data_IF_450255644714
#
_entry.id   IF_450255644714
#
_cell.length_a   1.000
_cell.length_b   1.000
_cell.length_c   1.000
_cell.angle_alpha   90.00
_cell.angle_beta   90.00
_cell.angle_gamma   90.00
#
_symmetry.space_group_name_H-M   'P 1'
#
loop_
_entity.id
_entity.type
_entity.pdbx_description
1 polymer ?
#
# COMPACT_ATOMS: atom_id res chain seq x y z
N UNK A 1 32.53 -4.94 -44.66
CA UNK A 1 34.19 -4.63 -44.83
C UNK A 1 34.63 -4.40 -42.95
N UNK A 2 35.26 -5.89 -43.10
CA UNK A 2 36.76 -6.03 -43.22
C UNK A 2 36.68 -6.79 -41.90
N UNK A 3 37.13 -8.05 -41.83
CA UNK A 3 37.99 -9.00 -41.68
C UNK A 3 39.40 -8.51 -40.80
N UNK A 4 39.49 -9.25 -39.50
CA UNK A 4 40.80 -9.89 -40.09
C UNK A 4 40.73 -11.44 -38.83
N UNK A 5 40.77 -12.03 -39.38
CA UNK A 5 41.79 -13.31 -39.03
C UNK A 5 42.67 -13.36 -38.66
N UNK A 6 43.47 -14.23 -37.80
CA UNK A 6 44.78 -14.82 -37.97
C UNK A 6 44.84 -15.93 -36.73
N UNK A 7 45.09 -16.81 -37.04
CA UNK A 7 45.52 -18.17 -37.16
C UNK A 7 47.27 -17.54 -36.72
N UNK A 8 47.46 -18.84 -35.93
CA UNK A 8 48.93 -19.65 -35.90
C UNK A 8 48.63 -20.80 -34.62
N UNK A 9 48.72 -21.75 -35.46
CA UNK A 9 49.69 -23.23 -35.01
C UNK A 9 51.22 -23.09 -34.96
N UNK A 10 51.40 -24.04 -34.21
CA UNK A 10 52.77 -25.09 -34.51
C UNK A 10 53.08 -25.61 -32.98
N UNK A 11 53.02 -26.80 -33.00
CA UNK A 11 53.46 -28.14 -33.19
C UNK A 11 54.75 -28.28 -32.16
N UNK A 12 54.24 -29.52 -31.66
CA UNK A 12 54.69 -30.61 -32.03
C UNK A 12 56.67 -31.24 -31.07
N UNK A 13 57.30 -32.16 -30.76
CA UNK A 13 57.80 -32.99 -30.79
C UNK A 13 58.66 -32.92 -29.81
N UNK A 14 58.15 -34.44 -28.40
CA UNK A 14 59.29 -35.40 -28.45
C UNK A 14 60.67 -35.80 -28.30
N UNK A 15 60.92 -36.40 -26.93
CA UNK A 15 61.91 -37.01 -26.99
C UNK A 15 61.96 -38.09 -25.29
N UNK A 16 61.74 -39.51 -25.58
CA UNK A 16 61.79 -40.18 -25.36
C UNK A 16 64.03 -40.75 -24.58
N UNK A 17 64.16 -40.84 -23.44
CA UNK A 17 65.06 -41.93 -23.46
C UNK A 17 64.86 -42.90 -22.11
N UNK A 18 65.06 -43.98 -21.98
CA UNK A 18 65.13 -44.67 -21.32
C UNK A 18 66.52 -45.23 -20.58
N UNK A 19 66.32 -45.14 -19.24
CA UNK A 19 67.87 -45.89 -18.82
C UNK A 19 66.96 -47.16 -17.98
N UNK A 20 67.39 -48.75 -18.13
CA UNK A 20 67.11 -49.44 -17.23
C UNK A 20 68.26 -50.04 -15.99
N UNK A 21 68.26 -50.39 -15.36
CA UNK A 21 69.39 -51.70 -14.54
C UNK A 21 69.65 -51.76 -13.12
N UNK A 22 69.31 -52.46 -12.24
CA UNK A 22 69.97 -52.97 -11.61
C UNK A 22 69.96 -52.65 -9.85
N UNK A 23 69.57 -53.23 -8.88
CA UNK A 23 69.43 -54.61 -8.97
C UNK A 23 69.57 -54.99 -7.24
N UNK A 24 69.16 -55.42 -6.44
CA UNK A 24 69.07 -56.25 -5.45
C UNK A 24 68.25 -56.79 -4.50
N UNK A 25 68.49 -58.16 -4.36
CA UNK A 25 67.54 -58.69 -3.12
C UNK A 25 68.51 -59.06 -1.90
N UNK A 26 67.51 -58.83 -1.26
CA UNK A 26 67.90 -59.72 0.22
C UNK A 26 66.83 -60.39 0.78
N UNK A 27 66.50 -61.15 0.91
CA UNK A 27 65.35 -61.92 2.32
C UNK A 27 65.50 -61.56 3.15
N UNK A 28 65.26 -61.86 4.50
CA UNK A 28 64.70 -62.35 5.50
C UNK A 28 63.54 -62.18 6.20
N UNK A 29 63.12 -63.47 6.97
CA UNK A 29 61.79 -63.16 7.23
C UNK A 29 61.22 -62.65 8.74
N UNK A 30 60.04 -62.54 8.47
CA UNK A 30 58.90 -62.95 9.97
C UNK A 30 59.16 -62.30 11.59
N UNK A 31 58.00 -60.77 11.79
CA UNK A 31 57.71 -60.67 12.94
C UNK A 31 55.90 -60.65 12.64
N UNK A 32 55.12 -61.64 12.90
CA UNK A 32 53.56 -61.21 13.17
C UNK A 32 53.81 -59.97 14.13
N UNK A 33 53.26 -59.05 14.11
CA UNK A 33 52.33 -58.30 14.40
C UNK A 33 51.15 -57.80 14.28
N UNK A 34 50.29 -59.00 15.46
CA UNK A 34 49.03 -58.81 15.47
C UNK A 34 48.65 -57.45 15.48
N UNK A 35 48.15 -56.64 14.50
CA UNK A 35 47.20 -56.01 13.95
C UNK A 35 46.14 -55.71 15.02
N UNK A 36 46.03 -55.33 16.08
CA UNK A 36 45.02 -54.72 16.89
C UNK A 36 43.97 -53.79 16.00
N UNK A 37 42.63 -55.01 15.39
CA UNK A 37 41.54 -54.66 14.82
C UNK A 37 40.94 -53.02 15.93
N UNK A 38 41.56 -52.22 15.03
CA UNK A 38 41.10 -50.76 15.91
C UNK A 38 39.52 -50.89 16.42
N UNK A 39 38.73 -51.28 17.34
CA UNK A 39 37.26 -50.89 17.18
C UNK A 39 37.51 -49.54 16.90
N UNK A 40 36.54 -49.44 15.82
CA UNK A 40 36.15 -47.89 15.28
C UNK A 40 34.98 -47.50 16.40
N UNK A 41 36.11 -46.88 17.48
CA UNK A 41 34.51 -46.51 18.48
C UNK A 41 33.82 -45.46 17.96
N UNK A 42 32.52 -45.71 17.86
CA UNK A 42 31.81 -44.61 17.68
C UNK A 42 31.57 -43.17 18.06
N UNK A 43 32.91 -42.46 17.27
CA UNK A 43 33.56 -40.93 17.20
C UNK A 43 32.08 -40.08 16.61
N UNK A 44 31.63 -39.94 17.85
CA UNK A 44 30.20 -38.83 17.87
C UNK A 44 30.85 -37.71 16.87
N UNK A 45 30.44 -36.94 16.59
CA UNK A 45 31.17 -36.02 14.98
C UNK A 45 30.54 -34.63 15.73
N UNK A 46 31.10 -33.79 16.16
CA UNK A 46 30.75 -32.35 17.24
C UNK A 46 30.30 -31.33 15.92
N UNK A 47 28.85 -31.45 16.47
CA UNK A 47 27.98 -30.34 14.91
C UNK A 47 27.71 -29.23 15.45
N UNK A 48 27.09 -28.20 14.82
CA UNK A 48 26.44 -26.99 15.29
C UNK A 48 25.21 -27.08 14.47
N UNK A 49 24.12 -27.21 15.16
CA UNK A 49 22.60 -27.49 14.94
C UNK A 49 21.62 -26.09 15.33
N UNK A 50 20.60 -25.94 14.12
CA UNK A 50 19.78 -24.67 14.58
C UNK A 50 18.42 -24.80 14.02
N UNK A 51 17.04 -24.79 14.84
CA UNK A 51 15.86 -25.11 14.55
C UNK A 51 15.74 -24.91 13.32
N UNK A 52 14.68 -25.28 12.81
CA UNK A 52 13.71 -25.28 11.45
C UNK A 52 12.73 -24.56 11.97
N UNK A 53 12.48 -23.04 11.27
CA UNK A 53 10.86 -22.33 12.05
C UNK A 53 10.15 -22.01 10.80
N UNK A 54 8.40 -21.42 11.47
CA UNK A 54 7.83 -21.30 10.10
C UNK A 54 8.39 -19.57 9.89
N UNK A 55 7.99 -19.29 8.61
CA UNK A 55 8.45 -18.11 8.37
C UNK A 55 7.68 -17.52 6.98
N UNK A 56 6.63 -16.75 7.34
CA UNK A 56 5.73 -16.15 6.41
C UNK A 56 6.41 -16.14 4.88
N UNK A 57 6.48 -16.28 3.50
CA UNK A 57 6.49 -15.69 2.49
C UNK A 57 5.81 -14.58 2.45
N UNK A 58 6.54 -13.63 2.05
CA UNK A 58 5.76 -12.73 1.66
C UNK A 58 6.45 -11.91 0.45
N UNK A 59 5.18 -11.66 -0.34
CA UNK A 59 5.36 -11.23 -1.49
C UNK A 59 5.06 -9.19 -1.63
N UNK A 60 6.44 -8.53 -1.69
CA UNK A 60 6.28 -7.00 -1.33
C UNK A 60 6.09 -6.64 -3.25
N UNK A 61 5.55 -5.34 -3.34
CA UNK A 61 5.15 -4.95 -4.52
C UNK A 61 5.31 -3.60 -4.30
N UNK A 62 6.22 -3.16 -5.10
CA UNK A 62 6.70 -1.42 -4.97
C UNK A 62 6.11 -0.38 -5.85
N UNK A 63 5.31 0.09 -5.96
CA UNK A 63 4.87 0.99 -6.91
C UNK A 63 4.97 2.37 -6.47
N UNK A 64 5.38 3.36 -7.87
CA UNK A 64 5.27 5.00 -7.16
C UNK A 64 3.89 5.15 -7.60
N UNK A 65 3.33 6.21 -6.74
CA UNK A 65 1.66 6.46 -6.93
C UNK A 65 1.71 8.30 -6.77
N UNK A 66 0.75 8.92 -7.12
CA UNK A 66 0.54 10.26 -7.36
C UNK A 66 -0.59 10.35 -6.59
N UNK A 67 -0.45 11.26 -5.43
CA UNK A 67 -1.45 11.67 -4.03
C UNK A 67 -2.09 12.93 -4.63
N UNK A 68 -4.04 12.64 -4.35
CA UNK A 68 -4.41 13.46 -4.77
C UNK A 68 -5.08 14.00 -3.50
N UNK A 69 -6.25 14.77 -3.72
CA UNK A 69 -6.61 15.20 -2.17
C UNK A 69 -7.96 14.25 -2.57
N UNK A 70 -8.53 13.69 -1.18
CA UNK A 70 -9.91 13.66 -1.15
C UNK A 70 -11.06 13.69 -2.25
N UNK A 71 -11.40 15.50 -2.16
CA UNK A 71 -12.35 16.05 -2.81
C UNK A 71 -11.36 17.25 -3.30
N UNK A 72 -11.45 17.70 -4.50
CA UNK A 72 -11.16 18.75 -5.23
C UNK A 72 -11.74 19.41 -5.96
N UNK A 73 -11.99 20.31 -6.26
CA UNK A 73 -12.74 21.47 -6.82
C UNK A 73 -12.58 23.09 -7.08
N UNK A 74 -12.68 23.64 -8.45
CA UNK A 74 -12.64 24.37 -9.03
C UNK A 74 -13.39 25.52 -8.82
N UNK A 75 -13.66 26.14 -8.11
CA UNK A 75 -15.18 27.40 -7.71
C UNK A 75 -15.05 28.33 -8.64
N UNK A 76 -16.36 28.54 -9.44
CA UNK A 76 -16.69 29.25 -10.66
C UNK A 76 -17.89 30.06 -9.92
N UNK A 77 -18.25 31.22 -10.60
CA UNK A 77 -19.11 31.99 -10.01
C UNK A 77 -20.54 31.91 -10.98
N UNK A 78 -21.71 31.45 -10.98
CA UNK A 78 -23.03 31.08 -11.14
C UNK A 78 -23.19 32.07 -12.14
N UNK A 79 -22.87 33.61 -11.75
CA UNK A 79 -23.22 35.15 -12.07
C UNK A 79 -22.36 35.98 -12.71
N UNK A 80 -22.54 36.45 -13.44
CA UNK A 80 -21.49 37.83 -13.86
C UNK A 80 -21.67 38.48 -12.85
N UNK A 81 -20.70 39.17 -12.38
CA UNK A 81 -20.68 40.76 -11.85
C UNK A 81 -19.52 41.54 -10.72
N UNK A 82 -19.71 42.59 -10.16
CA UNK A 82 -18.48 42.84 -9.20
C UNK A 82 -18.82 42.45 -8.03
N UNK A 83 -17.27 41.73 -7.75
CA UNK A 83 -17.05 40.70 -6.16
C UNK A 83 -16.99 42.19 -4.89
N UNK A 84 -17.96 42.02 -3.86
CA UNK A 84 -18.53 43.27 -3.46
C UNK A 84 -17.65 42.32 -1.79
N UNK A 85 -17.84 41.01 -1.59
CA UNK A 85 -16.79 40.37 -1.07
C UNK A 85 -15.88 39.26 -1.10
N UNK A 86 -14.47 39.21 -0.36
CA UNK A 86 -14.08 37.59 -0.43
C UNK A 86 -13.31 37.56 0.71
N UNK A 87 -13.73 35.77 1.16
CA UNK A 87 -12.73 35.66 2.15
C UNK A 87 -12.07 33.87 1.48
N UNK A 88 -10.91 34.41 0.50
CA UNK A 88 -10.37 33.76 -0.37
C UNK A 88 -8.78 33.78 0.17
N UNK A 89 -8.35 34.15 1.88
CA UNK A 89 -6.71 34.22 1.85
C UNK A 89 -6.34 32.38 1.69
N UNK A 90 -5.78 32.51 1.15
CA UNK A 90 -4.77 31.14 0.84
C UNK A 90 -4.32 30.76 2.00
N UNK A 91 -4.66 29.19 1.64
CA UNK A 91 -4.42 27.67 3.54
C UNK A 91 -5.50 28.27 4.09
N UNK A 92 -6.35 28.98 3.73
CA UNK A 92 -7.44 28.91 5.20
C UNK A 92 -8.27 27.72 5.04
N UNK A 93 -8.59 27.16 6.17
CA UNK A 93 -9.92 26.22 6.13
C UNK A 93 -11.15 26.49 6.43
N UNK A 94 -11.89 26.13 5.52
CA UNK A 94 -12.99 26.52 5.60
C UNK A 94 -14.15 25.67 5.49
N UNK A 95 -15.95 25.95 6.05
CA UNK A 95 -15.88 24.59 6.74
C UNK A 95 -17.55 24.66 5.30
N UNK A 96 -18.10 23.58 4.74
CA UNK A 96 -19.36 23.87 4.08
C UNK A 96 -20.15 24.45 4.35
N UNK A 97 -20.46 25.00 3.04
CA UNK A 97 -21.85 25.91 2.98
C UNK A 97 -21.34 27.50 3.39
N UNK A 98 -19.98 28.06 3.73
CA UNK A 98 -19.71 29.34 4.04
C UNK A 98 -19.66 29.78 2.90
N UNK A 99 -19.60 30.84 3.14
CA UNK A 99 -19.71 31.98 1.93
C UNK A 99 -18.43 32.81 1.68
N UNK A 100 -17.94 32.20 0.73
CA UNK A 100 -16.54 32.39 -0.18
C UNK A 100 -16.03 34.15 -0.63
N UNK A 101 -17.32 34.03 -1.64
CA UNK A 101 -17.46 35.48 -2.59
C UNK A 101 -18.37 35.86 -2.58
N UNK A 102 -19.10 37.16 -2.75
CA UNK A 102 -20.33 37.76 -2.87
C UNK A 102 -19.83 38.34 -4.32
N UNK A 103 -21.10 38.48 -4.85
CA UNK A 103 -21.28 39.65 -5.86
C UNK A 103 -21.94 41.00 -5.50
N UNK A 104 -22.17 41.99 -5.85
CA UNK A 104 -23.51 42.81 -5.86
C UNK A 104 -24.65 42.09 -6.50
N UNK A 105 -25.83 42.00 -5.44
CA UNK A 105 -26.69 41.41 -5.14
C UNK A 105 -27.59 42.51 -5.27
N UNK A 106 -27.56 43.50 -4.98
CA UNK A 106 -28.76 44.49 -4.61
C UNK A 106 -29.84 44.57 -5.44
N UNK A 107 -29.88 44.45 -7.03
CA UNK A 107 -30.77 43.80 -7.57
C UNK A 107 -32.51 42.88 -7.54
N UNK A 108 -31.03 41.70 -6.68
CA UNK A 108 -31.95 40.62 -6.76
C UNK A 108 -32.35 40.42 -5.20
N UNK A 109 -31.65 41.48 -4.60
CA UNK A 109 -32.37 41.43 -3.06
C UNK A 109 -33.75 42.01 -3.19
N UNK A 110 -33.94 43.23 -3.98
CA UNK A 110 -35.07 43.72 -3.96
C UNK A 110 -35.88 43.28 -5.13
N UNK A 111 -35.58 42.17 -6.20
CA UNK A 111 -36.43 41.29 -6.68
C UNK A 111 -37.46 40.49 -5.97
N UNK A 112 -36.65 39.96 -5.22
CA UNK A 112 -36.99 39.14 -3.78
C UNK A 112 -37.83 39.83 -3.17
N UNK A 113 -38.03 40.68 -2.53
CA UNK A 113 -38.62 41.40 -1.95
C UNK A 113 -39.79 42.14 -2.18
N UNK A 114 -39.80 42.32 -3.67
CA UNK A 114 -41.09 42.44 -4.54
C UNK A 114 -41.64 41.08 -4.70
N UNK A 115 -41.29 40.44 -4.55
CA UNK A 115 -42.24 38.74 -5.18
C UNK A 115 -42.82 38.30 -4.27
N UNK A 116 -41.85 38.35 -2.82
CA UNK A 116 -42.48 38.38 -0.93
C UNK A 116 -43.79 39.20 -1.03
N UNK A 117 -43.84 40.53 -1.29
CA UNK A 117 -45.25 41.07 -1.04
C UNK A 117 -46.12 40.68 -2.26
N UNK A 118 -45.76 40.53 -3.38
CA UNK A 118 -46.88 40.12 -4.89
C UNK A 118 -47.36 39.08 -4.18
N UNK A 119 -46.75 37.85 -3.46
CA UNK A 119 -47.10 36.85 -2.61
C UNK A 119 -47.78 37.07 -1.38
N UNK A 120 -47.52 37.79 -0.84
CA UNK A 120 -48.29 38.17 0.50
C UNK A 120 -49.54 39.12 0.45
N UNK A 121 -49.93 39.70 -1.01
CA UNK A 121 -51.02 39.93 -1.25
C UNK A 121 -51.89 38.87 -1.77
N UNK A 122 -51.46 38.28 -3.00
CA UNK A 122 -52.24 36.95 -3.66
C UNK A 122 -52.88 35.94 -2.11
N UNK A 123 -51.93 35.77 -0.77
CA UNK A 123 -52.65 35.15 0.36
C UNK A 123 -53.53 36.01 0.81
N UNK A 124 -53.67 36.79 0.91
CA UNK A 124 -54.32 38.23 1.58
C UNK A 124 -55.51 38.02 0.74
N UNK A 125 -56.03 37.41 -0.82
CA UNK A 125 -57.05 38.01 -1.58
C UNK A 125 -57.48 36.50 -1.56
N UNK A 126 -57.21 35.54 -1.61
CA UNK A 126 -57.44 33.86 -1.37
C UNK A 126 -58.02 34.07 -0.28
N UNK A 127 -57.46 34.42 1.34
CA UNK A 127 -57.88 34.33 2.43
C UNK A 127 -59.05 35.06 2.25
N UNK A 128 -59.28 36.11 1.81
CA UNK A 128 -60.62 36.64 1.99
C UNK A 128 -61.68 36.20 1.41
N UNK A 129 -61.54 35.45 0.24
CA UNK A 129 -62.05 34.94 -0.94
C UNK A 129 -62.83 33.81 0.04
N UNK A 130 -61.92 32.93 0.91
CA UNK A 130 -62.47 31.62 1.35
C UNK A 130 -63.03 31.80 2.82
N UNK A 131 -62.94 33.32 3.58
CA UNK A 131 -63.43 33.77 4.66
C UNK A 131 -65.12 34.33 3.97
N UNK A 132 -65.18 35.02 2.84
CA UNK A 132 -66.54 35.04 2.48
C UNK A 132 -67.45 34.07 2.10
N UNK A 133 -66.36 33.31 1.64
CA UNK A 133 -67.63 31.76 1.17
C UNK A 133 -68.04 31.29 2.61
N UNK A 134 -67.52 31.48 3.52
CA UNK A 134 -67.60 30.25 4.85
C UNK A 134 -68.65 30.87 5.62
N UNK A 135 -69.16 32.50 4.90
CA UNK A 135 -69.84 33.37 5.50
C UNK A 135 -71.25 33.65 4.86
N UNK A 136 -71.31 32.50 4.02
CA UNK A 136 -72.58 32.32 2.71
C UNK A 136 -72.09 33.80 1.68
N UNK A 137 -71.79 34.41 1.85
CA UNK A 137 -71.70 35.22 0.34
C UNK A 137 -71.33 34.55 -0.87
N UNK A 138 -72.06 33.72 -1.31
CA UNK A 138 -71.87 32.97 -2.86
C UNK A 138 -71.28 33.01 -3.90
N UNK A 139 -69.71 33.13 -3.23
CA UNK A 139 -68.23 33.30 -4.03
C UNK A 139 -68.28 32.22 -4.91
N UNK A 140 -68.46 32.66 -6.72
CA UNK A 140 -67.68 31.36 -7.48
C UNK A 140 -66.73 30.69 -7.25
N UNK A 141 -67.29 29.04 -7.32
CA UNK A 141 -65.40 28.51 -6.83
C UNK A 141 -64.71 28.40 -8.16
N UNK A 142 -64.87 29.29 -9.07
CA UNK A 142 -63.70 29.34 -9.92
C UNK A 142 -63.05 30.91 -10.07
N UNK A 143 -63.91 31.85 -8.73
CA UNK A 143 -62.64 33.04 -8.27
C UNK A 143 -61.75 32.08 -7.29
N UNK A 144 -62.45 31.60 -6.29
CA UNK A 144 -61.44 30.95 -5.30
C UNK A 144 -60.10 30.00 -6.24
N UNK A 145 -60.95 29.39 -7.30
CA UNK A 145 -58.84 28.57 -7.96
C UNK A 145 -58.69 29.28 -8.93
N UNK A 146 -59.40 30.78 -9.01
CA UNK A 146 -58.36 31.61 -10.00
C UNK A 146 -57.65 32.00 -8.54
N UNK A 147 -58.14 32.41 -7.49
CA UNK A 147 -56.82 33.05 -6.70
C UNK A 147 -56.19 32.00 -5.57
N UNK A 148 -56.75 30.60 -5.91
CA UNK A 148 -55.68 30.01 -5.94
C UNK A 148 -54.58 29.85 -6.71
N UNK A 149 -54.37 29.65 -7.66
CA UNK A 149 -53.84 29.92 -8.63
C UNK A 149 -52.09 30.80 -9.03
N UNK A 150 -53.16 32.05 -8.91
CA UNK A 150 -52.20 33.36 -8.21
C UNK A 150 -51.25 33.59 -7.10
N UNK A 151 -51.63 32.88 -5.88
CA UNK A 151 -50.77 32.15 -5.48
C UNK A 151 -49.47 31.53 -5.78
N UNK A 152 -50.08 30.22 -6.12
CA UNK A 152 -48.92 29.36 -6.50
C UNK A 152 -48.16 30.31 -7.58
N UNK A 153 -48.82 30.68 -8.34
CA UNK A 153 -47.71 31.69 -9.44
C UNK A 153 -47.07 32.48 -8.73
N UNK A 154 -47.19 33.33 -7.42
CA UNK A 154 -46.15 34.34 -6.52
C UNK A 154 -45.57 33.38 -6.04
N UNK A 155 -45.59 32.34 -5.52
CA UNK A 155 -44.89 31.27 -5.12
C UNK A 155 -43.67 31.12 -6.40
N UNK A 156 -43.43 30.84 -7.72
CA UNK A 156 -42.96 30.14 -8.23
C UNK A 156 -41.79 31.40 -8.66
N UNK A 157 -42.91 32.63 -8.82
CA UNK A 157 -41.86 33.90 -9.07
C UNK A 157 -41.24 34.61 -7.50
N UNK A 158 -41.47 34.32 -6.32
CA UNK A 158 -40.85 34.38 -4.97
C UNK A 158 -39.78 33.22 -4.91
N UNK A 159 -39.70 31.65 -5.46
CA UNK A 159 -38.60 30.95 -5.95
C UNK A 159 -37.64 31.32 -7.02
N UNK A 160 -38.13 31.97 -7.73
CA UNK A 160 -37.14 32.35 -9.31
C UNK A 160 -36.43 33.32 -8.67
N UNK A 161 -36.79 34.39 -7.58
CA UNK A 161 -35.96 35.27 -7.76
C UNK A 161 -35.04 35.03 -6.54
N UNK A 162 -35.67 34.09 -5.66
CA UNK A 162 -34.61 33.60 -4.55
C UNK A 162 -33.45 32.73 -5.03
N UNK A 163 -33.86 32.30 -5.79
CA UNK A 163 -32.60 31.40 -6.93
C UNK A 163 -31.16 32.10 -7.74
N UNK A 164 -31.75 33.79 -8.41
CA UNK A 164 -31.28 34.70 -9.28
C UNK A 164 -29.96 35.00 -7.77
N UNK A 165 -30.86 35.82 -6.93
CA UNK A 165 -30.23 35.91 -5.26
C UNK A 165 -29.03 34.81 -5.24
N UNK A 166 -29.13 33.63 -4.99
CA UNK A 166 -28.63 32.70 -4.63
C UNK A 166 -26.89 32.55 -5.35
N UNK A 167 -27.38 32.83 -6.72
CA UNK A 167 -26.23 32.85 -7.89
C UNK A 167 -25.47 33.81 -7.67
N UNK A 168 -25.81 34.57 -6.84
CA UNK A 168 -24.68 35.84 -6.69
C UNK A 168 -23.56 35.66 -5.49
N UNK A 169 -23.89 34.19 -4.84
CA UNK A 169 -22.89 34.14 -3.59
C UNK A 169 -21.89 32.81 -4.44
N UNK A 170 -20.95 32.60 -3.94
CA UNK A 170 -20.35 31.57 -4.09
C UNK A 170 -19.91 30.59 -2.56
N UNK A 171 -20.20 29.59 -2.69
CA UNK A 171 -20.20 29.33 -1.39
C UNK A 171 -19.61 27.84 -1.57
N UNK A 172 -18.72 26.99 -0.27
CA UNK A 172 -18.16 26.27 -0.17
C UNK A 172 -19.06 25.07 -0.54
N UNK A 173 -18.83 23.82 -1.17
CA UNK A 173 -19.16 22.65 -1.45
C UNK A 173 -19.47 22.00 -0.44
N UNK A 174 -18.01 21.64 0.06
CA UNK A 174 -17.35 20.71 1.15
C UNK A 174 -16.57 21.80 1.95
N UNK A 175 -16.33 21.32 3.18
CA UNK A 175 -15.05 21.90 4.20
C UNK A 175 -13.60 21.60 3.51
N UNK A 176 -12.70 22.55 3.47
CA UNK A 176 -11.39 22.34 2.89
C UNK A 176 -10.89 23.37 2.61
N UNK A 177 -9.56 23.39 2.32
CA UNK A 177 -8.83 24.64 2.27
C UNK A 177 -8.85 25.05 0.98
N UNK A 178 -8.60 26.35 1.00
CA UNK A 178 -8.31 27.55 0.16
C UNK A 178 -7.25 27.78 -0.48
N UNK A 179 -7.51 27.06 -2.35
CA UNK A 179 -6.17 27.80 -2.73
C UNK A 179 -5.66 29.10 -3.09
N UNK A 180 -4.53 29.13 -4.16
CA UNK A 180 -4.23 30.30 -4.56
C UNK A 180 -5.35 31.68 -5.33
N UNK A 181 -6.04 32.32 -5.15
CA UNK A 181 -6.39 33.57 -5.81
C UNK A 181 -5.66 34.26 -6.16
N UNK A 182 -6.84 35.29 -8.02
CA UNK A 182 -6.25 36.40 -7.59
C UNK A 182 -7.47 37.40 -7.65
N UNK A 183 -8.29 36.96 -7.30
CA UNK A 183 -9.34 37.48 -7.29
C UNK A 183 -9.79 38.53 -6.10
N UNK A 184 -9.88 39.48 -6.03
CA UNK A 184 -10.26 41.13 -5.03
C UNK A 184 -11.69 41.37 -5.14
N UNK A 185 -11.49 42.13 -3.57
CA UNK A 185 -12.94 43.13 -4.10
C UNK A 185 -12.95 44.39 -4.95
N UNK A 186 -13.82 44.27 -5.34
CA UNK A 186 -13.93 45.45 -6.90
C UNK A 186 -13.71 44.90 -7.78
N UNK A 187 -13.22 43.91 -7.98
CA UNK A 187 -13.28 43.03 -9.20
C UNK A 187 -14.39 42.83 -10.52
N UNK A 188 -14.22 42.87 -11.50
CA UNK A 188 -15.17 41.80 -12.40
C UNK A 188 -14.93 40.58 -12.76
N UNK A 189 -15.98 39.95 -12.15
CA UNK A 189 -15.95 38.18 -12.51
C UNK A 189 -17.29 38.29 -13.32
N UNK A 190 -16.67 37.11 -14.04
CA UNK A 190 -18.26 36.44 -14.98
C UNK A 190 -17.89 34.80 -14.36
N UNK A 191 -18.70 34.01 -15.18
CA UNK A 191 -19.11 32.38 -15.33
C UNK A 191 -17.72 31.62 -15.52
N UNK A 192 -16.78 32.11 -16.59
CA UNK A 192 -15.97 31.47 -16.92
C UNK A 192 -14.69 31.83 -15.33
N UNK A 193 -14.73 32.85 -14.95
CA UNK A 193 -13.37 33.54 -14.40
C UNK A 193 -13.19 31.87 -12.80
N UNK A 194 -11.76 31.55 -12.47
CA UNK A 194 -11.58 30.53 -11.66
C UNK A 194 -11.60 31.87 -10.32
N UNK A 195 -12.60 31.29 -9.51
CA UNK A 195 -12.70 32.05 -7.96
C UNK A 195 -11.44 31.62 -7.64
N UNK A 196 -11.16 30.39 -6.87
CA UNK A 196 -10.07 29.36 -6.59
C UNK A 196 -10.32 28.03 -6.66
N UNK A 197 -9.47 27.54 -5.88
CA UNK A 197 -9.44 26.07 -5.84
C UNK A 197 -9.51 25.62 -4.31
N UNK A 198 -10.80 24.29 -3.80
CA UNK A 198 -10.98 24.04 -2.77
C UNK A 198 -10.66 22.70 -2.68
N UNK A 199 -9.41 22.17 -1.77
CA UNK A 199 -9.32 20.53 -1.53
C UNK A 199 -9.47 19.83 -0.45
N UNK A 200 -10.30 19.15 0.18
CA UNK A 200 -10.44 18.48 1.10
C UNK A 200 -9.07 17.24 0.88
N UNK A 201 -7.97 18.00 1.93
CA UNK A 201 -7.08 17.02 2.16
C UNK A 201 -6.77 15.91 3.46
N UNK A 202 -7.42 16.50 4.43
CA UNK A 202 -7.72 15.45 5.23
C UNK A 202 -7.10 14.05 5.26
N UNK A 203 -7.77 13.35 3.71
CA UNK A 203 -7.15 12.17 3.35
C UNK A 203 -6.53 12.37 2.07
N UNK A 204 -5.38 11.96 1.75
CA UNK A 204 -4.63 11.65 0.43
C UNK A 204 -4.97 10.48 0.01
N UNK A 205 -5.06 10.35 -1.37
CA UNK A 205 -5.71 9.06 -2.04
C UNK A 205 -4.77 9.13 -3.08
N UNK A 206 -3.68 8.13 -3.04
CA UNK A 206 -3.02 7.59 -3.80
C UNK A 206 -2.74 7.05 -5.06
N UNK A 207 -2.91 7.19 -5.75
CA UNK A 207 -2.86 6.51 -7.24
C UNK A 207 -1.96 5.66 -7.52
N UNK A 208 -1.52 4.40 -7.69
CA UNK A 208 -0.39 3.88 -8.10
C UNK A 208 -0.94 2.62 -8.88
N UNK A 209 -0.14 2.06 -9.76
CA UNK A 209 -0.36 0.86 -10.87
C UNK A 209 0.46 -0.40 -10.39
N UNK A 210 0.01 -1.69 -10.80
CA UNK A 210 0.19 -2.75 -9.76
C UNK A 210 -0.14 -3.91 -11.02
N UNK A 211 0.59 -4.60 -11.11
CA UNK A 211 1.32 -5.43 -12.08
C UNK A 211 0.06 -6.57 -12.06
N UNK A 212 -0.52 -6.88 -13.54
CA UNK A 212 -1.85 -7.69 -13.60
C UNK A 212 -1.26 -9.16 -12.80
N UNK A 213 -0.58 -9.87 -12.65
CA UNK A 213 0.45 -11.01 -11.15
C UNK A 213 -0.51 -11.02 -10.17
N UNK A 214 -0.74 -9.79 -9.97
CA UNK A 214 -0.65 -9.14 -8.67
C UNK A 214 -2.36 -9.40 -8.03
N UNK A 215 -3.38 -9.53 -9.32
CA UNK A 215 -4.48 -9.29 -9.39
C UNK A 215 -5.43 -10.62 -8.15
N UNK A 216 -6.41 -10.32 -7.72
CA UNK A 216 -6.91 -11.12 -6.81
C UNK A 216 -6.13 -11.51 -5.35
N UNK A 217 -4.81 -10.76 -5.24
CA UNK A 217 -4.08 -10.39 -4.26
C UNK A 217 -3.88 -9.09 -3.39
N UNK A 218 -4.34 -7.79 -4.53
CA UNK A 218 -4.10 -6.60 -4.08
C UNK A 218 -5.77 -6.58 -3.73
N UNK A 219 -6.41 -6.33 -2.53
CA UNK A 219 -7.74 -6.17 -2.16
C UNK A 219 -8.08 -4.78 -1.68
N UNK A 220 -9.21 -4.47 -1.78
CA UNK A 220 -9.54 -3.45 -0.58
C UNK A 220 -9.44 -3.68 0.65
N UNK A 221 -8.96 -2.59 1.76
CA UNK A 221 -8.42 -2.91 3.23
C UNK A 221 -7.14 -3.40 3.45
N UNK A 222 -6.10 -3.87 2.29
CA UNK A 222 -5.07 -3.88 2.60
C UNK A 222 -3.74 -2.84 2.81
N UNK A 223 -3.40 -3.17 3.83
CA UNK A 223 -2.87 -2.12 4.89
C UNK A 223 -1.50 -2.05 3.71
N UNK A 224 -0.76 -0.74 3.25
CA UNK A 224 0.25 -0.28 2.60
C UNK A 224 1.36 0.65 3.16
N UNK A 225 2.59 0.78 2.97
CA UNK A 225 3.10 1.80 3.81
C UNK A 225 3.48 2.58 2.61
N UNK A 226 3.12 3.89 2.63
CA UNK A 226 3.42 5.09 2.00
C UNK A 226 4.60 5.85 2.30
N UNK A 227 5.68 6.48 1.72
CA UNK A 227 6.91 6.51 1.50
C UNK A 227 7.52 8.22 0.55
N UNK A 228 7.26 8.85 1.14
CA UNK A 228 7.53 9.99 0.78
C UNK A 228 9.09 9.68 -0.28
N UNK A 229 9.15 10.53 -1.63
CA UNK A 229 10.07 10.20 -2.46
C UNK A 229 11.01 10.98 -1.87
N UNK A 230 11.24 11.94 -1.13
CA UNK A 230 11.80 12.71 -0.74
C UNK A 230 12.18 12.87 0.13
N UNK A 231 11.30 11.63 1.34
CA UNK A 231 12.04 12.06 2.66
C UNK A 231 11.89 10.48 3.05
N UNK A 232 12.35 9.22 2.65
CA UNK A 232 12.18 8.01 3.06
C UNK A 232 12.35 6.95 3.82
N UNK A 233 12.54 7.90 5.23
CA UNK A 233 12.43 7.60 6.54
C UNK A 233 10.96 7.83 7.15
N UNK A 234 10.33 9.08 6.42
CA UNK A 234 8.62 9.27 6.82
C UNK A 234 8.07 7.90 6.13
N UNK A 235 7.46 6.95 7.22
CA UNK A 235 6.53 6.46 6.67
C UNK A 235 5.26 6.46 7.48
N UNK A 236 4.43 6.56 6.34
CA UNK A 236 2.72 6.37 6.79
C UNK A 236 2.15 5.56 6.43
N UNK A 237 1.06 4.78 7.22
CA UNK A 237 0.50 3.81 6.72
C UNK A 237 -1.02 4.06 5.99
N UNK A 238 -1.02 3.18 5.36
CA UNK A 238 -2.27 3.85 4.17
C UNK A 238 -2.94 2.36 4.39
N UNK A 239 -4.41 2.14 3.49
CA UNK A 239 -4.73 1.32 2.99
C UNK A 239 -5.51 1.55 1.86
N UNK A 240 -5.79 0.23 0.87
CA UNK A 240 -6.46 0.12 -0.63
C UNK A 240 -7.61 0.39 -0.22
N UNK A 241 -8.41 1.47 -0.99
CA UNK A 241 -9.40 1.93 -0.37
C UNK A 241 -10.25 1.47 -1.89
N UNK A 242 -9.49 1.34 -3.23
CA UNK A 242 -10.75 1.09 -4.30
C UNK A 242 -9.31 0.46 -5.13
N UNK A 243 -9.85 -0.69 -6.20
CA UNK A 243 -8.94 -1.23 -7.14
C UNK A 243 -9.61 -0.98 -8.39
N UNK A 244 -9.41 -1.03 -9.72
CA UNK A 244 -9.93 -0.79 -10.79
C UNK A 244 -10.09 -1.81 -11.40
N UNK A 245 -11.34 -2.20 -11.87
CA UNK A 245 -11.94 -3.56 -12.63
C UNK A 245 -11.30 -4.01 -13.86
N UNK A 246 -10.33 -3.55 -14.10
CA UNK A 246 -9.55 -3.35 -15.72
C UNK A 246 -8.43 -3.49 -15.89
N UNK A 247 -7.53 -4.17 -16.64
CA UNK A 247 -6.13 -4.42 -16.76
C UNK A 247 -5.88 -3.64 -17.96
N UNK A 248 -4.89 -2.68 -17.73
CA UNK A 248 -4.74 -2.05 -19.39
C UNK A 248 -3.65 -3.11 -20.01
N UNK A 249 -3.95 -3.49 -21.07
CA UNK A 249 -3.66 -4.71 -22.16
C UNK A 249 -2.33 -3.88 -22.77
N UNK A 250 -1.77 -2.51 -22.57
CA UNK A 250 -0.78 -2.17 -22.94
C UNK A 250 0.13 -2.29 -22.01
N UNK A 251 0.07 -1.94 -20.50
CA UNK A 251 1.04 -2.25 -19.71
C UNK A 251 0.76 -3.04 -18.67
N UNK A 252 0.07 -4.11 -19.12
CA UNK A 252 -0.13 -5.32 -18.15
C UNK A 252 -0.36 -5.07 -16.72
N UNK A 253 -1.19 -3.94 -16.20
CA UNK A 253 -1.36 -3.49 -15.16
C UNK A 253 -2.65 -2.85 -14.86
N UNK A 254 -2.76 -2.89 -13.41
CA UNK A 254 -4.02 -2.16 -13.12
C UNK A 254 -4.19 -1.40 -12.12
N UNK A 255 -4.66 -0.22 -12.05
CA UNK A 255 -4.90 0.76 -10.83
C UNK A 255 -5.26 0.55 -9.66
N UNK A 256 -4.52 1.16 -8.72
CA UNK A 256 -5.09 0.26 -6.99
C UNK A 256 -5.03 1.93 -6.43
N UNK A 257 -5.94 2.45 -5.50
CA UNK A 257 -5.88 3.54 -4.91
C UNK A 257 -5.85 3.11 -3.02
N UNK A 258 -4.71 3.65 -2.42
CA UNK A 258 -4.57 3.65 -1.29
C UNK A 258 -4.71 4.97 -0.37
N UNK A 259 -5.60 5.11 0.52
CA UNK A 259 -6.19 6.52 1.42
C UNK A 259 -5.15 6.08 2.39
N UNK A 260 -4.23 7.55 2.57
CA UNK A 260 -3.52 8.41 3.61
C UNK A 260 -3.59 8.94 4.57
N UNK A 261 -3.67 9.03 5.81
CA UNK A 261 -4.09 9.72 6.61
C UNK A 261 -2.94 11.24 6.50
N UNK A 262 -3.56 11.99 6.95
CA UNK A 262 -3.31 13.79 6.57
C UNK A 262 -3.74 14.60 7.65
N UNK A 263 -4.15 14.42 8.61
CA UNK A 263 -4.60 15.04 9.91
C UNK A 263 -3.51 16.11 10.33
N UNK A 264 -2.70 15.65 10.22
CA UNK A 264 -1.60 16.97 10.69
C UNK A 264 -1.10 17.90 9.26
N UNK A 265 -1.81 17.59 8.65
CA UNK A 265 -1.83 18.52 7.22
C UNK A 265 -0.39 18.95 6.39
N UNK A 266 0.70 17.74 6.76
CA UNK A 266 2.10 18.11 6.67
C UNK A 266 2.12 17.79 4.74
N UNK A 267 1.07 17.09 4.21
CA UNK A 267 1.46 16.18 2.79
C UNK A 267 0.48 17.23 2.11
N UNK A 268 0.96 17.20 0.75
CA UNK A 268 0.06 18.05 -0.36
C UNK A 268 -0.40 17.18 -1.30
N UNK A 269 -1.29 17.63 -1.91
CA UNK A 269 -1.89 16.93 -3.51
C UNK A 269 -0.67 16.64 -4.24
N UNK A 270 -0.34 16.20 -5.43
CA UNK A 270 0.22 16.15 -6.19
C UNK A 270 1.79 15.52 -5.92
N UNK A 271 2.17 15.23 -4.69
CA UNK A 271 2.99 14.49 -3.93
C UNK A 271 3.65 13.51 -4.72
N UNK A 272 4.76 12.65 -4.77
CA UNK A 272 5.02 11.61 -5.01
C UNK A 272 4.89 10.39 -3.75
N UNK A 273 4.79 9.55 -4.25
CA UNK A 273 5.00 8.22 -2.93
C UNK A 273 5.14 7.13 -3.56
N UNK A 274 6.62 6.47 -2.78
CA UNK A 274 6.22 5.28 -2.87
C UNK A 274 5.60 4.36 -1.80
N UNK A 275 4.51 3.03 -2.89
CA UNK A 275 3.92 2.86 -2.22
C UNK A 275 4.11 1.38 -2.10
N UNK A 276 4.30 0.68 -0.32
CA UNK A 276 4.73 -0.62 -0.57
C UNK A 276 3.47 -1.74 -0.05
N UNK A 277 3.21 -2.60 -0.85
CA UNK A 277 2.09 -3.93 -0.32
C UNK A 277 2.74 -4.91 -0.06
N UNK A 278 2.64 -5.11 0.68
CA UNK A 278 3.19 -6.34 1.57
C UNK A 278 2.29 -7.64 1.23
N UNK A 279 2.13 -8.64 0.79
CA UNK A 279 0.76 -9.70 0.62
C UNK A 279 2.23 -11.09 0.97
N UNK A 280 1.38 -11.49 2.03
CA UNK A 280 1.40 -12.95 2.50
C UNK A 280 1.15 -14.03 1.38
N UNK A 281 2.35 -14.72 1.31
CA UNK A 281 1.53 -16.11 0.74
C UNK A 281 1.71 -17.49 1.16
N UNK A 282 1.75 -17.32 2.28
CA UNK A 282 1.46 -18.64 3.43
C UNK A 282 3.01 -18.85 4.03
N UNK A 283 2.73 -19.84 5.12
CA UNK A 283 3.87 -19.91 5.95
C UNK A 283 4.92 -21.20 5.21
N UNK A 284 6.03 -20.75 5.05
CA UNK A 284 7.15 -22.08 5.35
C UNK A 284 8.09 -22.88 6.32
N UNK A 285 8.44 -24.19 6.13
CA UNK A 285 9.56 -24.15 7.14
C UNK A 285 11.18 -23.01 6.61
N UNK A 286 11.39 -22.28 7.56
CA UNK A 286 12.75 -21.75 7.23
C UNK A 286 13.89 -22.20 7.60
N UNK A 287 14.81 -22.79 6.90
CA UNK A 287 16.68 -23.44 7.28
C UNK A 287 17.58 -22.29 7.61
N UNK A 288 17.97 -22.11 8.30
CA UNK A 288 19.41 -21.39 8.02
C UNK A 288 20.09 -22.10 6.20
N UNK A 289 20.40 -21.00 5.33
CA UNK A 289 21.17 -20.93 3.96
C UNK A 289 21.96 -21.63 3.89
N UNK A 290 23.23 -21.79 4.99
CA UNK A 290 24.07 -22.47 5.47
C UNK A 290 23.81 -24.01 5.52
N UNK A 291 22.81 -24.60 5.93
CA UNK A 291 22.61 -25.90 6.27
C UNK A 291 22.01 -26.66 4.96
N UNK A 292 21.49 -25.62 3.75
CA UNK A 292 20.57 -26.42 2.71
C UNK A 292 22.37 -27.13 1.79
N UNK A 293 22.14 -28.41 1.52
CA UNK A 293 23.09 -28.72 0.45
C UNK A 293 22.63 -29.29 -0.66
N UNK A 294 23.38 -29.00 -1.85
CA UNK A 294 23.15 -29.55 -3.01
C UNK A 294 24.25 -31.14 -3.31
N UNK A 295 23.15 -32.46 -3.28
CA UNK A 295 23.02 -33.72 -4.33
C UNK A 295 22.77 -34.14 -5.46
N UNK A 296 23.21 -35.07 -5.96
CA UNK A 296 22.80 -35.51 -7.07
C UNK A 296 21.51 -35.72 -7.37
N UNK A 297 20.51 -35.95 -6.33
CA UNK A 297 19.05 -36.07 -6.33
C UNK A 297 18.74 -34.68 -6.15
N UNK A 298 19.58 -33.70 -6.16
CA UNK A 298 18.49 -32.59 -5.85
C UNK A 298 19.28 -31.70 -4.21
N UNK A 299 18.50 -30.60 -3.82
CA UNK A 299 18.62 -30.13 -2.46
C UNK A 299 18.48 -31.05 -1.32
N UNK A 300 19.08 -30.95 -0.56
CA UNK A 300 18.52 -31.50 0.86
C UNK A 300 19.57 -30.64 2.22
N UNK A 301 19.02 -31.20 3.17
CA UNK A 301 19.75 -31.05 4.53
C UNK A 301 19.82 -31.86 5.76
N UNK A 302 20.20 -31.72 6.69
CA UNK A 302 21.07 -32.69 7.09
C UNK A 302 20.26 -32.40 8.52
N UNK A 303 18.69 -33.57 8.96
CA UNK A 303 18.42 -33.06 9.72
C UNK A 303 18.74 -34.37 10.94
N UNK A 304 18.37 -33.71 12.72
CA UNK A 304 18.95 -34.97 13.52
C UNK A 304 17.83 -35.53 13.91
N UNK A 305 17.88 -36.56 13.98
CA UNK A 305 16.80 -37.66 14.51
C UNK A 305 17.59 -38.16 15.91
N UNK A 306 17.33 -37.45 17.35
CA UNK A 306 17.82 -38.61 18.35
C UNK A 306 19.25 -37.92 18.04
N UNK A 307 20.48 -38.62 18.23
CA UNK A 307 21.63 -38.69 18.00
C UNK A 307 22.40 -38.88 16.92
N UNK A 308 21.52 -39.00 15.44
CA UNK A 308 21.49 -39.49 14.20
C UNK A 308 21.46 -38.54 13.30
N UNK A 309 22.32 -37.98 12.18
CA UNK A 309 22.10 -37.33 11.15
C UNK A 309 21.54 -38.03 10.61
N UNK A 310 20.15 -37.69 9.67
CA UNK A 310 19.30 -38.12 8.25
C UNK A 310 19.26 -37.11 7.49
N UNK A 311 19.61 -37.45 6.42
CA UNK A 311 19.47 -36.61 4.83
C UNK A 311 18.21 -36.40 4.58
N UNK A 312 17.24 -35.40 4.73
CA UNK A 312 15.96 -34.89 4.16
C UNK A 312 16.18 -34.37 2.70
N UNK A 313 15.14 -34.66 2.07
CA UNK A 313 15.26 -33.66 0.93
C UNK A 313 14.46 -32.48 1.28
N UNK A 314 14.48 -31.48 0.49
CA UNK A 314 14.28 -29.84 0.19
C UNK A 314 13.50 -29.52 -0.59
N UNK A 315 12.34 -28.85 -1.17
CA UNK A 315 12.64 -27.99 -2.44
C UNK A 315 12.49 -26.26 -1.91
N UNK A 316 13.25 -25.78 -2.50
CA UNK A 316 13.76 -24.12 -2.16
C UNK A 316 12.49 -23.48 -2.88
N UNK A 317 12.38 -23.06 -2.10
CA UNK A 317 10.79 -21.82 -2.29
C UNK A 317 11.66 -20.32 -2.64
N UNK A 318 12.34 -19.85 -1.49
CA UNK A 318 12.64 -18.94 -1.66
C UNK A 318 13.69 -18.52 -0.54
N UNK A 319 14.48 -17.77 -0.80
CA UNK A 319 15.78 -16.85 -0.09
C UNK A 319 15.41 -15.24 0.57
N UNK A 320 15.22 -15.16 2.01
CA UNK A 320 15.18 -14.05 2.42
C UNK A 320 16.16 -14.53 3.62
N UNK A 321 16.70 -13.19 3.96
CA UNK A 321 17.65 -12.85 5.25
C UNK A 321 18.63 -13.67 5.71
N UNK A 322 19.24 -14.29 4.81
CA UNK A 322 20.12 -15.50 4.97
C UNK A 322 19.50 -16.61 5.48
N UNK A 323 18.07 -16.56 5.62
CA UNK A 323 17.70 -18.59 5.61
C UNK A 323 16.69 -18.68 4.79
N UNK A 324 16.58 -19.84 4.00
CA UNK A 324 16.05 -20.44 3.03
C UNK A 324 15.04 -21.04 3.79
N UNK A 325 13.19 -20.30 2.69
CA UNK A 325 12.32 -20.87 2.75
C UNK A 325 12.30 -22.22 1.81
N UNK A 326 11.95 -23.51 3.07
CA UNK A 326 11.89 -24.93 2.06
C UNK A 326 10.41 -25.14 2.03
N UNK A 327 10.41 -26.38 1.24
CA UNK A 327 9.11 -27.15 1.34
C UNK A 327 9.96 -28.51 1.50
N UNK A 328 9.35 -29.38 3.14
CA UNK A 328 9.78 -30.64 3.20
C UNK A 328 8.76 -31.17 3.96
N UNK A 329 9.28 -32.90 4.45
CA UNK A 329 8.46 -33.37 5.12
C UNK A 329 9.22 -33.48 6.97
N UNK A 330 10.14 -32.14 7.03
CA UNK A 330 10.55 -31.91 8.38
C UNK A 330 9.19 -31.02 9.13
N UNK A 331 9.72 -31.39 10.20
CA UNK A 331 8.54 -30.63 11.33
C UNK A 331 9.08 -29.64 12.06
N UNK A 332 8.91 -28.50 12.44
CA UNK A 332 8.90 -27.35 12.52
C UNK A 332 9.70 -27.18 14.08
N UNK A 333 10.45 -27.00 14.81
CA UNK A 333 11.50 -26.90 15.83
C UNK A 333 12.59 -27.84 15.53
N UNK A 334 12.44 -28.83 14.76
CA UNK A 334 13.50 -29.89 14.22
C UNK A 334 14.86 -29.43 13.68
N UNK A 335 15.88 -29.98 14.29
CA UNK A 335 17.05 -29.27 14.25
C UNK A 335 17.92 -29.90 13.17
N UNK A 336 18.66 -29.33 12.13
CA UNK A 336 19.13 -29.37 11.13
C UNK A 336 20.77 -29.24 11.39
N UNK A 337 21.55 -29.50 10.83
CA UNK A 337 23.10 -29.29 10.94
C UNK A 337 23.45 -28.32 10.18
N UNK A 338 24.06 -26.93 10.48
CA UNK A 338 24.78 -25.90 10.16
C UNK A 338 26.11 -26.06 9.69
N UNK A 339 26.73 -26.35 10.57
CA UNK A 339 28.45 -26.49 10.83
C UNK A 339 29.01 -28.30 11.29
N UNK A 340 29.99 -28.30 10.28
CA UNK A 340 30.08 -30.02 10.78
C UNK A 340 29.85 -30.98 9.35
N UNK A 341 29.20 -30.34 8.09
CA UNK A 341 28.33 -30.63 7.37
C UNK A 341 29.31 -31.83 6.23
N UNK A 342 30.24 -31.14 6.23
CA UNK A 342 31.27 -31.71 4.76
C UNK A 342 31.56 -33.39 5.50
N UNK A 343 32.01 -33.94 6.73
CA UNK A 343 32.05 -35.21 7.44
C UNK A 343 31.04 -35.55 8.14
N UNK A 344 29.75 -35.36 7.53
CA UNK A 344 28.36 -35.96 8.45
C UNK A 344 28.29 -36.75 6.74
N UNK A 345 27.62 -38.56 7.46
CA UNK A 345 27.15 -39.70 6.48
C UNK A 345 25.90 -39.65 6.93
N UNK A 346 24.66 -40.79 6.24
CA UNK A 346 23.44 -41.03 6.84
C UNK A 346 23.98 -42.08 7.73
N UNK A 347 22.98 -41.29 8.65
CA UNK A 347 23.00 -42.30 10.23
C UNK A 347 23.98 -42.62 11.17
N UNK A 348 24.94 -41.28 10.65
CA UNK A 348 26.09 -41.18 11.68
C UNK A 348 25.72 -40.51 13.28
N UNK A 349 26.46 -40.99 13.97
CA UNK A 349 26.42 -40.11 15.33
C UNK A 349 27.03 -39.26 15.43
N UNK A 350 26.01 -38.17 15.99
CA UNK A 350 26.63 -36.53 16.42
C UNK A 350 26.66 -36.26 17.23
N UNK A 351 27.22 -35.00 18.08
CA UNK A 351 27.26 -34.51 19.14
C UNK A 351 26.57 -33.24 19.16
N UNK A 352 25.83 -32.28 19.33
CA UNK A 352 25.02 -30.99 19.00
C UNK A 352 26.03 -30.09 20.21
N UNK A 353 26.98 -29.12 19.73
CA UNK A 353 27.60 -28.58 20.24
C UNK A 353 26.61 -27.19 21.15
N UNK A 354 26.24 -26.99 20.40
CA UNK A 354 24.44 -25.71 21.00
C UNK A 354 23.59 -26.49 21.69
N UNK A 355 23.22 -27.43 21.59
CA UNK A 355 21.79 -28.07 22.33
C UNK A 355 22.55 -27.79 24.03
N UNK A 356 23.96 -27.56 23.88
CA UNK A 356 24.45 -27.88 26.16
C UNK A 356 24.04 -26.25 26.13
N UNK A 357 24.21 -25.31 25.27
CA UNK A 357 23.99 -23.83 25.14
C UNK A 357 22.54 -23.03 25.64
N UNK A 358 21.72 -23.83 24.86
CA UNK A 358 19.97 -23.64 25.15
C UNK A 358 19.53 -24.16 25.90
N UNK A 359 19.83 -25.17 27.05
CA UNK A 359 19.27 -25.53 28.29
C UNK A 359 19.52 -24.25 29.08
N UNK A 360 20.47 -23.60 29.15
CA UNK A 360 21.50 -22.47 30.38
C UNK A 360 20.71 -21.33 30.34
N UNK A 361 19.93 -21.00 29.00
CA UNK A 361 18.82 -19.70 28.95
C UNK A 361 17.73 -20.11 29.21
N UNK A 362 16.75 -20.96 30.31
CA UNK A 362 15.80 -20.03 30.42
C UNK A 362 15.79 -19.56 31.77
N UNK A 363 14.92 -18.16 31.16
CA UNK A 363 14.82 -17.31 32.06
C UNK A 363 14.21 -17.21 33.30
N UNK A 364 15.28 -17.55 34.39
CA UNK A 364 15.19 -17.89 36.06
C UNK A 364 13.94 -16.68 36.36
N UNK A 365 13.19 -17.29 36.46
CA UNK A 365 11.57 -16.56 37.22
C UNK A 365 12.46 -15.71 38.31
N UNK A 366 12.59 -14.15 37.97
CA UNK A 366 12.44 -12.76 38.91
C UNK A 366 11.13 -12.90 39.86
N UNK A 367 10.93 -14.06 40.86
CA UNK A 367 10.31 -13.52 41.65
C UNK A 367 10.57 -13.47 43.09
N UNK A 368 9.77 -11.94 43.69
CA UNK A 368 10.20 -11.69 45.10
C UNK A 368 11.05 -10.21 44.88
N UNK A 369 11.05 -9.31 45.30
CA UNK A 369 11.06 -8.94 46.52
C UNK A 369 10.17 -7.76 46.55
N UNK A 370 9.00 -7.37 47.19
CA UNK A 370 7.62 -6.85 47.56
C UNK A 370 8.12 -6.44 49.72
N UNK A 371 8.84 -6.05 49.67
CA UNK A 371 8.71 -5.42 51.32
C UNK A 371 9.03 -3.95 51.38
#
# INVERSE_FOLDING_TARGET
MLNFRVVMRFAVMSALLACALMGGCSDTPDEETSGSRGTWGTRELPVVTAPIERAPLIDSIKSVGTARARQSVTLYPESSGVVTFAKLAPDTLVTKGETLLKLDDRDQALAVRQAEVELAEAKRTLKRYLSLNATEANIPQSTIDTAQSNVDLAEIRLAQAEVELSRRQVTAPFSGRIGITDVEIGDRVDTSTVITTLDDRSVLLVDFTVPESFIGRIVTELEVQARQWESPDDNTSGRIVAVDSRVDSATRAFRARAAIDNSADNLRPGMAFEIDASIEKGEYLSAPELSVQWGADGPYVWSTQGDRAMRAPVEMVRRVEGRMLIRSELAEGQRVILEGIQSVRPGMKIKDINAATATARSPKAEQADRS
#
